data_IF_047508208924
#
_entry.id   IF_047508208924
#
_cell.length_a   1.000
_cell.length_b   1.000
_cell.length_c   1.000
_cell.angle_alpha   90.00
_cell.angle_beta   90.00
_cell.angle_gamma   90.00
#
_symmetry.space_group_name_H-M   'P 1'
#
loop_
_entity.id
_entity.type
_entity.pdbx_description
1 polymer ?
#
# COMPACT_ATOMS: atom_id res chain seq x y z
N UNK A 1 3.47 -22.07 -27.23
CA UNK A 1 2.59 -21.72 -25.98
C UNK A 1 1.73 -20.41 -26.58
N UNK A 2 0.47 -20.18 -26.30
CA UNK A 2 -0.43 -19.03 -26.48
C UNK A 2 -0.85 -18.19 -25.13
N UNK A 3 -0.55 -17.43 -24.48
CA UNK A 3 -1.31 -17.06 -23.41
C UNK A 3 -2.55 -16.24 -23.71
N UNK A 4 -4.04 -16.92 -23.04
CA UNK A 4 -4.86 -16.58 -22.68
C UNK A 4 -5.26 -15.35 -22.46
N UNK A 5 -5.15 -14.06 -23.38
CA UNK A 5 -5.72 -12.76 -22.73
C UNK A 5 -6.95 -12.98 -22.07
N UNK A 6 -7.18 -12.83 -20.47
CA UNK A 6 -8.87 -12.53 -20.63
C UNK A 6 -9.49 -11.26 -20.79
N UNK A 7 -10.20 -11.39 -21.73
CA UNK A 7 -10.84 -10.19 -22.02
C UNK A 7 -11.89 -9.73 -21.42
N UNK A 8 -12.15 -10.76 -20.22
CA UNK A 8 -13.22 -10.44 -19.57
C UNK A 8 -12.78 -9.36 -18.13
N UNK A 9 -13.32 -8.29 -18.69
CA UNK A 9 -14.02 -7.19 -17.15
C UNK A 9 -13.91 -7.67 -16.04
N UNK A 10 -12.61 -7.49 -14.78
CA UNK A 10 -12.34 -7.53 -13.98
C UNK A 10 -13.67 -7.26 -12.87
N UNK A 11 -14.43 -8.13 -11.84
CA UNK A 11 -15.57 -7.97 -11.31
C UNK A 11 -15.02 -7.01 -10.62
N UNK A 12 -16.36 -6.04 -9.97
CA UNK A 12 -16.14 -4.93 -9.12
C UNK A 12 -15.57 -5.41 -7.78
N UNK A 13 -15.87 -6.93 -7.32
CA UNK A 13 -15.20 -7.46 -6.44
C UNK A 13 -13.99 -7.98 -6.08
N UNK A 14 -13.39 -8.28 -7.60
CA UNK A 14 -12.12 -8.08 -7.53
C UNK A 14 -11.22 -6.79 -7.58
N UNK A 15 -11.64 -5.50 -8.01
CA UNK A 15 -11.52 -4.29 -7.75
C UNK A 15 -11.82 -3.81 -6.29
N UNK A 16 -12.32 -3.72 -5.16
CA UNK A 16 -12.73 -3.89 -4.23
C UNK A 16 -12.19 -4.19 -2.92
N UNK A 17 -12.00 -5.66 -3.10
CA UNK A 17 -11.25 -6.64 -2.53
C UNK A 17 -9.98 -5.83 -2.34
N UNK A 18 -10.23 -5.79 -0.39
CA UNK A 18 -8.91 -5.21 0.33
C UNK A 18 -9.08 -3.08 0.23
N UNK A 19 -9.70 -2.93 -0.54
CA UNK A 19 -10.26 -1.51 -0.64
C UNK A 19 -11.20 -0.73 0.59
N UNK A 20 -12.08 -1.83 0.55
CA UNK A 20 -13.23 -1.27 1.65
C UNK A 20 -12.45 -1.38 3.10
N UNK A 21 -11.94 -2.25 3.79
CA UNK A 21 -11.26 -1.85 4.85
C UNK A 21 -10.46 -0.93 5.06
N UNK A 22 -9.58 -0.71 4.25
CA UNK A 22 -8.80 0.96 4.00
C UNK A 22 -9.37 2.01 4.25
N UNK A 23 -10.21 2.43 3.16
CA UNK A 23 -11.68 3.44 3.38
C UNK A 23 -12.41 3.53 4.46
N UNK A 24 -12.21 2.53 5.68
CA UNK A 24 -12.95 2.99 7.00
C UNK A 24 -12.31 2.95 7.59
N UNK A 25 -10.46 3.24 7.34
CA UNK A 25 -9.65 3.08 8.33
C UNK A 25 -9.10 2.08 9.22
N UNK A 26 -9.05 1.41 8.63
CA UNK A 26 -8.55 -0.22 8.95
C UNK A 26 -7.76 -0.48 8.43
N UNK A 27 -6.07 -0.27 8.34
CA UNK A 27 -5.09 -0.15 7.56
C UNK A 27 -4.37 -1.29 8.03
N UNK A 28 -3.88 -2.32 7.05
CA UNK A 28 -2.88 -2.85 7.38
C UNK A 28 -1.71 -2.51 7.44
N UNK A 29 -0.85 -1.75 8.49
CA UNK A 29 0.39 -1.30 8.29
C UNK A 29 1.58 -1.99 8.36
N UNK A 30 2.41 -1.85 7.11
CA UNK A 30 3.95 -3.04 6.95
C UNK A 30 4.85 -1.68 7.11
N UNK A 31 6.16 -2.36 8.26
CA UNK A 31 7.08 -1.77 8.00
C UNK A 31 7.78 -1.18 6.81
N UNK A 32 8.50 -0.25 6.30
CA UNK A 32 9.17 -0.31 4.97
C UNK A 32 10.55 0.36 5.40
N UNK A 33 11.22 -0.78 5.71
CA UNK A 33 12.74 -0.37 6.00
C UNK A 33 13.71 0.21 4.75
N UNK A 34 13.03 0.55 3.28
CA UNK A 34 14.10 0.89 2.41
C UNK A 34 14.53 2.47 2.50
N UNK A 35 13.30 2.88 3.56
CA UNK A 35 13.90 4.34 3.48
C UNK A 35 13.81 4.99 4.97
N UNK A 36 14.78 5.13 5.54
CA UNK A 36 14.92 5.47 7.22
C UNK A 36 15.31 6.48 7.11
N UNK A 37 15.35 7.46 6.22
CA UNK A 37 15.80 8.96 6.31
C UNK A 37 15.38 9.73 5.59
N UNK A 38 14.76 10.98 6.31
CA UNK A 38 14.16 12.32 5.78
C UNK A 38 14.89 13.05 5.55
N UNK A 39 15.77 13.08 4.16
CA UNK A 39 16.86 14.36 4.00
C UNK A 39 16.07 15.81 4.40
N UNK A 40 14.84 15.63 3.95
CA UNK A 40 14.48 17.32 4.33
C UNK A 40 14.49 17.83 5.60
N UNK A 41 13.85 16.18 6.72
CA UNK A 41 13.95 16.87 8.15
C UNK A 41 15.35 17.07 8.86
N UNK A 42 16.65 15.49 8.15
CA UNK A 42 17.81 15.55 8.40
C UNK A 42 17.66 14.34 9.95
N UNK A 43 16.69 13.54 9.71
CA UNK A 43 16.07 12.79 10.66
C UNK A 43 15.84 11.29 10.16
N UNK A 44 15.93 10.02 11.32
CA UNK A 44 15.54 8.88 11.06
C UNK A 44 14.37 8.77 10.98
N UNK A 45 13.67 8.11 10.03
CA UNK A 45 11.38 8.56 10.09
C UNK A 45 11.36 6.47 9.57
N UNK A 46 10.52 6.68 10.08
CA UNK A 46 10.07 4.68 10.23
C UNK A 46 8.59 4.84 8.98
N UNK A 47 9.13 4.57 7.96
CA UNK A 47 8.22 4.83 6.80
C UNK A 47 7.28 3.34 7.06
N UNK A 48 5.55 3.75 7.57
CA UNK A 48 4.41 2.90 7.26
C UNK A 48 4.16 2.65 5.88
N UNK A 49 3.64 1.40 5.64
CA UNK A 49 3.36 1.10 3.99
C UNK A 49 1.67 0.68 4.24
N UNK A 50 0.61 0.94 3.71
CA UNK A 50 -0.51 -0.37 3.92
C UNK A 50 -0.29 -0.94 3.01
N UNK A 51 -0.68 -2.40 3.50
CA UNK A 51 -0.24 -3.46 1.85
C UNK A 51 -1.20 -3.79 1.11
N UNK A 52 -2.65 -3.22 1.82
CA UNK A 52 -4.07 -2.89 0.75
C UNK A 52 -4.09 -1.97 -0.15
N UNK A 53 -3.95 -0.60 0.34
CA UNK A 53 -4.34 0.47 -0.62
C UNK A 53 -3.11 0.74 -0.62
N UNK A 54 -1.78 0.81 0.17
CA UNK A 54 -0.32 1.27 -0.39
C UNK A 54 0.15 2.47 -0.02
N UNK A 55 -1.14 3.28 0.74
CA UNK A 55 -1.04 4.40 2.01
C UNK A 55 0.64 4.77 2.27
N UNK A 56 1.40 5.51 2.18
CA UNK A 56 2.38 5.73 3.34
C UNK A 56 1.84 6.67 4.14
N UNK A 57 2.68 6.48 5.72
CA UNK A 57 2.71 7.15 6.85
C UNK A 57 3.92 7.02 7.73
N UNK A 58 4.39 8.33 7.35
CA UNK A 58 5.69 8.14 8.41
C UNK A 58 5.80 8.83 9.36
N UNK A 59 6.85 8.07 10.56
CA UNK A 59 6.21 8.04 12.01
C UNK A 59 8.29 8.48 11.97
N UNK A 60 7.85 10.26 12.69
CA UNK A 60 9.12 10.55 13.09
C UNK A 60 9.69 9.96 14.37
N UNK A 61 10.90 9.25 14.59
CA UNK A 61 11.14 8.76 15.83
C UNK A 61 11.79 10.22 16.51
#
# INVERSE_FOLDING_TARGET
MGDIVKFRKPSLRKKAEGKTLCKSGFHRWKVVTEKKFDVKRGKLVTLLRCERCGEEQAKLL
#
